data_IF_903657804213
#
_entry.id   IF_903657804213
#
_cell.length_a   1.000
_cell.length_b   1.000
_cell.length_c   1.000
_cell.angle_alpha   90.00
_cell.angle_beta   90.00
_cell.angle_gamma   90.00
#
_symmetry.space_group_name_H-M   'P 1'
#
loop_
_entity.id
_entity.type
_entity.pdbx_description
1 polymer ?
#
# COMPACT_ATOMS: atom_id res chain seq x y z
N UNK A 1 -0.21 6.14 -13.32
CA UNK A 1 1.31 6.29 -12.61
C UNK A 1 1.01 5.31 -11.75
N UNK A 2 1.98 4.20 -12.22
CA UNK A 2 1.92 2.83 -11.42
C UNK A 2 1.59 3.16 -10.16
N UNK A 3 1.53 2.25 -9.04
CA UNK A 3 1.06 2.24 -7.99
C UNK A 3 2.41 2.18 -6.73
N UNK A 4 4.14 2.13 -7.38
CA UNK A 4 4.71 1.75 -7.28
C UNK A 4 5.25 2.99 -7.42
N UNK A 5 5.57 4.02 -8.35
CA UNK A 5 5.65 5.14 -8.55
C UNK A 5 4.86 6.50 -7.78
N UNK A 6 3.57 5.95 -7.19
CA UNK A 6 2.63 6.76 -6.33
C UNK A 6 3.57 6.49 -5.19
N UNK A 7 3.27 5.77 -4.56
CA UNK A 7 4.10 4.85 -3.09
C UNK A 7 5.51 5.96 -3.21
N UNK A 8 6.84 5.96 -4.30
CA UNK A 8 7.95 6.26 -4.43
C UNK A 8 7.95 8.11 -4.50
N UNK A 9 7.29 8.33 -5.23
CA UNK A 9 6.43 9.89 -5.34
C UNK A 9 6.31 10.13 -3.85
N UNK A 10 5.30 9.39 -2.84
CA UNK A 10 4.39 10.14 -1.81
C UNK A 10 6.12 9.70 -0.78
N UNK A 11 7.04 8.90 -0.96
CA UNK A 11 8.14 8.88 -0.25
C UNK A 11 8.79 9.77 -0.44
N UNK A 12 9.74 10.16 -1.56
CA UNK A 12 10.17 11.41 -2.34
C UNK A 12 9.60 12.79 -1.60
N UNK A 13 8.58 13.01 -1.69
CA UNK A 13 7.93 14.37 -1.35
C UNK A 13 7.51 14.73 0.24
N UNK A 14 7.75 13.15 0.84
CA UNK A 14 7.62 13.71 2.15
C UNK A 14 8.78 13.57 2.64
N UNK A 15 9.99 12.74 2.32
CA UNK A 15 11.50 13.46 2.45
C UNK A 15 11.67 14.34 2.29
N UNK A 16 11.49 14.90 1.07
CA UNK A 16 11.72 16.22 0.80
C UNK A 16 10.85 17.38 1.65
N UNK A 17 9.89 17.24 2.31
CA UNK A 17 8.86 17.99 3.28
C UNK A 17 10.19 17.74 4.46
N UNK A 18 10.31 16.66 5.11
CA UNK A 18 11.31 16.18 6.12
C UNK A 18 12.47 17.34 6.41
N UNK A 19 13.13 17.15 5.15
CA UNK A 19 14.34 17.74 4.87
C UNK A 19 14.36 19.34 5.13
N UNK A 20 13.23 20.58 4.89
CA UNK A 20 13.14 21.65 5.07
C UNK A 20 13.35 21.90 6.55
N UNK A 21 14.59 22.42 6.70
CA UNK A 21 14.39 22.67 7.95
C UNK A 21 14.26 24.28 8.58
N UNK A 22 13.68 25.02 7.59
CA UNK A 22 13.13 26.59 8.05
C UNK A 22 12.23 26.23 9.04
N UNK A 23 12.13 26.98 10.49
CA UNK A 23 11.38 27.30 11.25
C UNK A 23 10.06 28.56 10.29
N UNK A 24 11.08 29.53 10.49
CA UNK A 24 9.83 30.31 9.59
C UNK A 24 9.11 30.01 8.80
N UNK A 25 9.12 29.23 7.71
CA UNK A 25 8.40 28.73 6.53
C UNK A 25 7.65 27.40 6.94
N UNK A 26 7.51 27.03 8.27
CA UNK A 26 6.96 25.79 8.62
C UNK A 26 5.93 25.26 8.21
N UNK A 27 4.66 26.25 8.69
CA UNK A 27 3.51 26.08 8.62
C UNK A 27 2.85 26.35 6.93
N UNK A 28 3.55 27.20 6.17
CA UNK A 28 3.53 27.57 5.02
C UNK A 28 4.00 25.65 3.88
N UNK A 29 4.92 25.06 4.60
CA UNK A 29 5.53 24.06 4.01
C UNK A 29 4.71 22.89 4.39
N UNK A 30 4.48 22.57 5.97
CA UNK A 30 2.89 21.55 5.96
C UNK A 30 1.72 22.07 5.16
N UNK A 31 1.49 22.93 4.88
CA UNK A 31 0.33 23.03 4.28
C UNK A 31 0.65 22.66 2.93
N UNK A 32 1.58 23.44 1.68
CA UNK A 32 2.01 22.90 0.51
C UNK A 32 2.03 21.31 0.54
N UNK A 33 2.96 20.43 1.22
CA UNK A 33 2.72 19.35 1.64
C UNK A 33 1.11 18.41 1.47
N UNK A 34 0.26 18.93 2.14
CA UNK A 34 -0.88 18.71 2.37
C UNK A 34 -1.37 18.87 1.21
N UNK A 35 -1.47 20.06 0.44
CA UNK A 35 -2.00 20.22 -1.25
C UNK A 35 -1.43 19.17 -2.00
N UNK A 36 -0.09 18.79 -1.82
CA UNK A 36 0.41 17.92 -2.43
C UNK A 36 0.19 16.46 -2.34
N UNK A 37 -0.60 16.00 -0.89
CA UNK A 37 -0.89 14.78 -0.92
C UNK A 37 -2.48 14.76 -1.85
N UNK A 38 -3.32 15.81 -1.42
CA UNK A 38 -4.74 15.94 -1.94
C UNK A 38 -4.78 16.41 -3.65
N UNK A 39 -3.23 16.45 -4.00
CA UNK A 39 -3.01 16.65 -5.70
C UNK A 39 -2.81 15.10 -6.09
N UNK A 40 -2.69 14.26 -5.45
CA UNK A 40 -2.41 12.80 -5.54
C UNK A 40 -3.62 12.16 -5.36
N UNK A 41 -4.44 11.71 -6.65
CA UNK A 41 -5.93 11.13 -6.67
C UNK A 41 -6.52 9.71 -5.67
N UNK A 42 -5.62 9.26 -5.17
CA UNK A 42 -5.72 8.00 -4.63
C UNK A 42 -5.71 8.66 -2.89
N UNK A 43 -4.65 9.23 -2.50
CA UNK A 43 -4.54 10.05 -1.43
C UNK A 43 -5.32 10.94 -1.12
N UNK A 44 -5.87 11.38 -2.34
CA UNK A 44 -7.33 12.28 -1.51
C UNK A 44 -8.48 11.31 -1.06
N UNK A 45 -8.86 9.89 -2.24
CA UNK A 45 -9.64 9.14 -2.23
C UNK A 45 -10.14 8.90 -0.82
N UNK A 46 -8.64 7.75 -0.36
CA UNK A 46 -8.34 7.54 1.15
C UNK A 46 -8.58 8.66 2.17
N UNK A 47 -8.29 9.98 1.96
CA UNK A 47 -8.72 10.97 2.91
C UNK A 47 -9.90 11.33 3.13
N UNK A 48 -10.44 11.45 1.30
CA UNK A 48 -12.12 11.75 1.78
C UNK A 48 -13.24 11.02 2.25
N UNK A 49 -12.54 9.54 2.10
CA UNK A 49 -13.21 8.61 2.76
C UNK A 49 -13.03 8.68 4.56
N UNK A 50 -11.77 8.24 5.07
CA UNK A 50 -11.28 7.94 6.34
C UNK A 50 -12.09 9.72 7.24
N UNK A 51 -12.35 10.63 6.41
CA UNK A 51 -12.25 11.80 6.93
C UNK A 51 -14.70 11.73 6.82
N UNK A 52 -14.94 10.86 5.81
CA UNK A 52 -16.71 11.01 5.74
C UNK A 52 -16.97 10.00 6.92
N UNK A 53 -16.06 8.56 7.75
CA UNK A 53 -16.60 7.87 8.18
C UNK A 53 -16.08 8.42 9.87
N UNK A 54 -15.12 9.39 9.59
CA UNK A 54 -15.20 10.05 11.25
C UNK A 54 -14.74 11.56 11.43
N UNK A 55 -16.18 12.01 10.66
CA UNK A 55 -16.34 13.71 10.96
C UNK A 55 -15.69 14.18 12.53
N UNK A 56 -14.92 15.20 12.29
CA UNK A 56 -14.89 15.83 13.65
C UNK A 56 -15.51 17.33 13.38
N UNK A 57 -15.82 17.83 14.45
CA UNK A 57 -16.37 19.12 14.42
C UNK A 57 -15.31 20.45 14.91
N UNK A 58 -15.55 21.72 14.69
CA UNK A 58 -14.58 22.36 14.99
C UNK A 58 -14.20 23.22 16.43
N UNK A 59 -15.95 22.79 17.33
CA UNK A 59 -15.95 23.03 18.13
C UNK A 59 -15.21 22.04 19.62
N UNK A 60 -15.36 20.55 18.60
CA UNK A 60 -14.39 19.33 19.21
C UNK A 60 -12.80 20.17 19.57
N UNK A 61 -12.31 20.69 18.54
CA UNK A 61 -10.74 21.60 18.64
C UNK A 61 -10.59 22.52 19.26
N UNK A 62 -11.35 23.44 19.54
CA UNK A 62 -11.87 24.26 20.61
C UNK A 62 -11.50 23.89 21.91
N UNK A 63 -12.53 22.90 22.47
CA UNK A 63 -12.13 22.07 23.74
C UNK A 63 -11.14 21.72 23.72
N UNK A 64 -10.84 20.73 23.29
CA UNK A 64 -9.38 20.02 23.38
C UNK A 64 -8.44 20.85 23.31
N UNK A 65 -8.05 21.86 22.92
CA UNK A 65 -6.92 23.07 22.90
C UNK A 65 -6.86 23.51 24.03
N UNK A 66 -7.81 23.12 25.18
CA UNK A 66 -8.01 24.03 26.41
C UNK A 66 -7.57 22.80 27.65
N UNK A 67 -7.56 21.72 27.11
CA UNK A 67 -7.14 20.29 28.30
C UNK A 67 -5.49 20.43 28.22
N UNK A 68 -5.62 19.80 29.20
CA UNK A 68 -4.22 19.26 29.51
C UNK A 68 -3.75 17.80 28.37
N UNK A 69 -2.33 17.80 28.40
CA UNK A 69 -1.95 17.02 27.83
C UNK A 69 -1.70 15.58 28.56
N UNK A 70 -2.14 15.25 29.96
CA UNK A 70 -2.53 14.06 29.86
C UNK A 70 -3.95 13.31 29.67
N UNK A 71 -5.15 14.65 29.50
CA UNK A 71 -6.58 14.69 29.61
C UNK A 71 -6.49 13.91 28.05
N UNK A 72 -5.97 14.43 27.04
CA UNK A 72 -5.58 14.34 25.30
C UNK A 72 -5.22 12.84 25.44
N UNK A 73 -3.72 12.39 25.97
CA UNK A 73 -3.17 11.31 25.52
C UNK A 73 -3.87 10.33 26.11
N UNK A 74 -5.42 10.04 27.27
CA UNK A 74 -6.14 9.51 27.39
C UNK A 74 -7.23 9.24 26.40
N UNK A 75 -7.22 9.83 26.16
CA UNK A 75 -8.62 10.16 24.80
C UNK A 75 -8.19 9.53 23.32
N UNK A 76 -6.72 10.04 23.01
CA UNK A 76 -5.94 9.49 22.03
C UNK A 76 -5.60 7.72 21.94
N UNK A 77 -5.36 7.47 23.59
CA UNK A 77 -5.06 5.96 23.70
C UNK A 77 -6.39 4.99 23.08
N UNK A 78 -7.66 5.80 23.59
CA UNK A 78 -9.33 5.10 23.26
C UNK A 78 -9.43 5.33 22.18
N UNK A 79 -8.79 6.44 21.24
CA UNK A 79 -8.95 6.15 19.70
C UNK A 79 -8.96 5.07 19.39
N UNK A 80 -9.13 4.54 18.27
CA UNK A 80 -8.37 3.64 17.17
C UNK A 80 -8.30 4.25 16.39
N UNK A 81 -6.80 3.79 15.34
CA UNK A 81 -5.76 5.01 14.31
C UNK A 81 -6.52 5.14 13.48
N UNK A 82 -7.40 5.08 13.16
CA UNK A 82 -8.46 5.55 12.15
C UNK A 82 -8.74 6.92 12.43
N UNK A 83 -9.70 7.18 13.53
CA UNK A 83 -10.00 8.27 14.14
C UNK A 83 -9.35 9.23 14.56
N UNK A 84 -7.60 8.62 15.47
CA UNK A 84 -6.43 9.24 15.55
C UNK A 84 -6.37 10.30 14.04
N UNK A 85 -6.36 9.45 13.37
CA UNK A 85 -5.09 10.04 11.96
C UNK A 85 -6.39 10.85 11.38
N UNK A 86 -8.06 10.48 11.44
CA UNK A 86 -9.08 11.85 10.78
C UNK A 86 -8.89 13.07 11.42
N UNK A 87 -9.32 12.93 12.99
CA UNK A 87 -8.76 13.85 13.93
C UNK A 87 -7.30 14.94 13.32
N UNK A 88 -6.34 14.18 13.41
CA UNK A 88 -5.48 14.86 12.68
C UNK A 88 -5.73 15.75 11.77
N UNK A 89 -6.10 15.32 10.57
CA UNK A 89 -5.71 15.71 9.36
C UNK A 89 -6.86 17.01 9.23
N UNK A 90 -8.51 17.07 10.50
CA UNK A 90 -9.21 17.83 10.56
C UNK A 90 -8.70 19.27 11.49
N UNK A 91 -7.72 18.15 12.10
CA UNK A 91 -7.17 19.47 13.14
C UNK A 91 -6.31 20.69 12.27
N UNK A 92 -5.47 19.77 11.53
CA UNK A 92 -4.45 20.58 10.65
C UNK A 92 -5.48 21.66 9.87
N UNK A 93 -6.42 21.41 9.16
CA UNK A 93 -7.50 21.93 8.04
C UNK A 93 -8.35 23.12 9.33
N UNK A 94 -8.15 22.91 10.45
CA UNK A 94 -8.30 23.67 11.28
C UNK A 94 -7.53 25.24 11.47
N UNK A 95 -6.65 24.53 11.52
CA UNK A 95 -5.41 25.55 11.86
C UNK A 95 -5.36 26.37 11.29
N UNK A 96 -5.42 25.62 9.90
CA UNK A 96 -5.13 26.02 8.28
C UNK A 96 -6.17 27.60 8.17
N UNK A 97 -7.35 27.22 9.13
CA UNK A 97 -8.62 28.03 8.54
C UNK A 97 -8.49 29.52 9.60
N UNK A 98 -8.26 29.04 10.44
CA UNK A 98 -8.16 29.77 11.66
C UNK A 98 -7.06 31.52 11.60
N UNK A 99 -6.38 30.95 10.27
CA UNK A 99 -5.40 31.51 9.95
C UNK A 99 -4.25 32.17 10.84
N UNK A 100 -4.21 31.04 12.34
CA UNK A 100 -2.98 30.73 13.34
C UNK A 100 -1.57 31.62 12.65
N UNK A 101 -1.17 32.38 13.26
CA UNK A 101 0.35 32.98 13.28
C UNK A 101 1.20 32.36 13.77
N UNK A 102 0.86 31.25 14.50
CA UNK A 102 1.87 30.47 15.78
C UNK A 102 2.11 28.83 14.54
N UNK A 103 3.17 28.55 15.23
CA UNK A 103 3.59 27.62 14.40
C UNK A 103 2.63 26.29 15.01
N UNK A 104 2.34 25.24 14.04
CA UNK A 104 1.30 24.29 14.23
C UNK A 104 1.86 23.04 15.24
N UNK A 105 3.43 23.17 15.26
CA UNK A 105 3.94 22.35 15.94
C UNK A 105 3.74 22.84 17.32
N UNK A 106 3.25 24.19 18.03
CA UNK A 106 3.05 24.86 19.24
C UNK A 106 1.34 24.68 19.53
N UNK A 107 0.70 24.53 18.38
CA UNK A 107 -0.60 24.43 18.70
C UNK A 107 -1.20 22.86 19.24
N UNK A 108 -0.20 21.97 18.53
CA UNK A 108 -0.55 20.57 19.11
C UNK A 108 -0.03 20.76 20.64
N UNK A 109 -1.06 20.18 21.67
CA UNK A 109 -0.90 20.45 22.85
C UNK A 109 -0.31 19.04 22.82
N UNK A 110 -0.46 17.94 22.63
CA UNK A 110 0.41 16.32 22.90
C UNK A 110 1.87 16.45 22.48
N UNK A 111 2.50 17.55 21.21
CA UNK A 111 3.90 17.67 21.37
C UNK A 111 4.37 18.41 22.39
N UNK A 112 5.22 17.48 23.31
CA UNK A 112 5.95 18.31 24.24
C UNK A 112 6.28 19.38 24.66
N UNK A 113 5.95 20.02 25.38
CA UNK A 113 6.13 21.81 25.25
C UNK A 113 7.11 22.33 26.26
N UNK A 114 7.77 21.50 26.88
CA UNK A 114 9.11 21.47 27.70
C UNK A 114 10.24 21.08 26.66
N UNK A 115 10.37 19.87 25.46
CA UNK A 115 11.30 19.96 24.66
C UNK A 115 11.72 20.90 23.76
N UNK A 116 11.78 22.54 24.11
CA UNK A 116 12.35 23.46 23.44
C UNK A 116 14.09 23.98 23.37
N UNK A 117 14.61 23.45 24.30
CA UNK A 117 15.94 23.30 24.29
C UNK A 117 17.53 22.61 23.07
N UNK A 118 16.29 21.60 22.53
CA UNK A 118 16.83 20.82 21.32
C UNK A 118 17.07 20.78 20.17
N UNK A 119 15.52 21.58 19.81
CA UNK A 119 15.02 21.70 18.16
C UNK A 119 14.40 20.46 17.36
N UNK A 120 13.61 20.12 18.72
CA UNK A 120 12.82 18.16 18.12
C UNK A 120 12.07 18.33 17.77
N UNK A 121 11.33 19.66 18.49
CA UNK A 121 9.75 19.60 18.40
C UNK A 121 9.31 19.75 16.93
N UNK A 122 10.02 20.05 15.50
CA UNK A 122 10.06 20.51 14.46
C UNK A 122 10.08 18.94 13.89
N UNK A 123 11.14 18.05 14.29
CA UNK A 123 11.15 16.91 13.21
C UNK A 123 10.27 15.89 14.32
N UNK A 124 9.80 16.18 15.30
CA UNK A 124 8.91 15.42 15.91
C UNK A 124 7.21 15.57 15.17
N UNK A 125 6.59 16.76 15.11
CA UNK A 125 5.85 16.80 13.99
C UNK A 125 5.86 16.70 12.81
N UNK A 126 6.67 16.64 12.51
CA UNK A 126 6.84 15.99 11.11
C UNK A 126 7.00 14.33 10.87
N UNK A 127 8.07 13.20 11.98
CA UNK A 127 8.26 12.14 12.02
C UNK A 127 6.50 11.65 12.64
N UNK A 128 6.17 12.25 13.79
CA UNK A 128 5.14 11.68 14.34
C UNK A 128 3.79 11.88 14.75
N UNK A 129 3.17 13.19 14.05
CA UNK A 129 2.18 13.87 13.23
C UNK A 129 2.04 13.51 12.02
N UNK A 130 3.02 14.11 11.23
CA UNK A 130 2.33 14.23 9.52
C UNK A 130 2.98 12.58 8.78
N UNK A 131 3.81 12.02 9.62
CA UNK A 131 4.51 10.98 9.37
C UNK A 131 3.55 9.79 9.42
N UNK A 132 2.66 9.97 10.95
CA UNK A 132 1.20 9.24 11.22
C UNK A 132 0.09 9.05 9.78
N UNK A 133 0.17 10.18 9.27
CA UNK A 133 -1.41 10.62 8.38
C UNK A 133 -0.34 10.18 7.24
N UNK A 134 1.12 10.17 6.72
CA UNK A 134 1.19 9.22 5.57
C UNK A 134 1.49 7.84 5.67
N UNK A 135 1.99 7.74 6.71
CA UNK A 135 1.79 6.20 7.08
C UNK A 135 0.79 5.59 6.63
N UNK A 136 -0.64 6.16 7.13
CA UNK A 136 -2.40 5.87 7.17
C UNK A 136 -2.30 5.64 5.63
N UNK A 137 -1.33 6.85 4.20
CA UNK A 137 -1.93 6.87 3.61
C UNK A 137 -1.11 5.48 2.71
N UNK A 138 0.37 5.12 3.33
CA UNK A 138 0.74 4.47 2.72
C UNK A 138 0.37 3.23 2.67
N UNK A 139 -0.04 2.66 4.17
CA UNK A 139 -0.27 1.81 4.95
C UNK A 139 -1.96 1.66 4.11
N UNK A 140 -2.78 2.27 3.31
CA UNK A 140 -4.20 2.42 2.38
C UNK A 140 -3.94 2.27 1.46
N UNK A 141 -2.82 1.96 1.11
CA UNK A 141 -1.99 1.73 -0.61
C UNK A 141 -1.99 0.18 0.07
N UNK A 142 -1.93 -0.82 0.72
CA UNK A 142 -1.13 -1.79 1.28
C UNK A 142 -1.88 -3.36 1.99
N UNK A 143 -3.52 -3.16 1.38
CA UNK A 143 -4.19 -4.24 1.47
C UNK A 143 -4.43 -5.50 0.33
N UNK A 144 -4.52 -4.95 -0.68
CA UNK A 144 -3.90 -5.35 -2.28
C UNK A 144 -2.73 -5.59 -2.37
N UNK A 145 -1.69 -4.66 -2.08
CA UNK A 145 -0.69 -4.45 -2.57
C UNK A 145 0.88 -5.20 -1.62
N UNK A 146 0.20 -5.93 -0.35
CA UNK A 146 0.78 -6.50 0.09
C UNK A 146 1.20 -8.22 0.06
N UNK A 147 0.60 -8.54 -0.80
CA UNK A 147 1.09 -9.38 -1.77
C UNK A 147 1.10 -9.54 -3.11
N UNK A 148 0.72 -8.19 -3.43
CA UNK A 148 1.54 -7.89 -5.08
C UNK A 148 2.74 -7.50 -4.36
N UNK A 149 3.16 -7.04 -3.81
CA UNK A 149 4.49 -6.31 -3.16
C UNK A 149 5.91 -7.56 -2.58
N UNK A 150 4.79 -9.10 -2.20
CA UNK A 150 5.59 -9.86 -1.99
C UNK A 150 5.99 -10.39 -3.52
N UNK A 151 4.90 -10.63 -4.15
CA UNK A 151 4.79 -11.24 -5.52
C UNK A 151 6.37 -10.03 -6.86
N UNK A 152 6.22 -8.90 -6.49
CA UNK A 152 6.97 -7.93 -6.95
C UNK A 152 8.59 -8.04 -6.38
N UNK A 153 8.64 -8.39 -5.34
CA UNK A 153 9.90 -8.75 -4.47
C UNK A 153 10.36 -10.30 -5.04
N UNK A 154 9.63 -11.39 -5.05
CA UNK A 154 9.86 -12.75 -6.01
C UNK A 154 10.33 -12.39 -7.35
N UNK A 155 9.03 -11.03 -8.05
CA UNK A 155 9.66 -11.30 -9.30
C UNK A 155 11.24 -10.70 -9.30
N UNK A 156 11.71 -9.91 -8.26
CA UNK A 156 13.05 -9.13 -8.53
C UNK A 156 14.35 -10.05 -8.07
N UNK A 157 13.78 -11.14 -7.30
CA UNK A 157 14.54 -11.86 -6.54
C UNK A 157 14.79 -12.63 -7.56
N UNK A 158 13.88 -13.30 -8.56
CA UNK A 158 14.20 -14.11 -9.62
C UNK A 158 14.71 -13.45 -10.86
N UNK A 159 14.23 -12.67 -11.35
CA UNK A 159 15.23 -11.71 -12.55
C UNK A 159 16.60 -11.39 -12.11
N UNK A 160 17.00 -11.07 -11.05
CA UNK A 160 18.30 -10.50 -10.46
C UNK A 160 19.36 -11.37 -10.20
N UNK A 161 18.78 -12.59 -9.70
CA UNK A 161 19.50 -13.67 -9.04
C UNK A 161 19.67 -15.00 -9.78
N UNK A 162 18.92 -14.63 -11.20
CA UNK A 162 18.87 -16.14 -11.80
C UNK A 162 18.42 -17.52 -11.47
N UNK A 163 17.66 -17.28 -10.08
CA UNK A 163 17.46 -18.26 -9.02
C UNK A 163 16.37 -19.83 -9.70
N UNK A 164 15.65 -19.38 -11.42
CA UNK A 164 15.25 -19.91 -12.34
C UNK A 164 15.84 -20.05 -13.29
N UNK A 165 16.84 -21.23 -13.12
CA UNK A 165 18.07 -21.60 -14.77
C UNK A 165 16.90 -21.76 -16.03
N UNK A 166 17.61 -20.89 -16.93
CA UNK A 166 16.40 -21.38 -18.46
C UNK A 166 16.62 -22.87 -18.71
N UNK A 167 17.44 -23.05 -18.18
CA UNK A 167 18.52 -24.75 -19.17
C UNK A 167 16.84 -25.98 -18.70
N UNK A 168 16.53 -25.48 -17.47
CA UNK A 168 15.61 -26.57 -16.78
C UNK A 168 14.63 -26.01 -18.12
N UNK A 169 13.68 -27.04 -18.43
CA UNK A 169 12.19 -26.50 -18.96
C UNK A 169 11.06 -26.62 -18.03
N UNK A 170 11.37 -25.90 -17.22
CA UNK A 170 10.07 -25.20 -15.60
C UNK A 170 8.65 -25.45 -16.51
N UNK A 171 8.15 -26.51 -15.66
CA UNK A 171 7.22 -26.78 -15.84
C UNK A 171 6.08 -25.70 -15.02
N UNK A 172 5.03 -25.56 -15.27
CA UNK A 172 3.71 -24.84 -14.18
C UNK A 172 3.86 -25.13 -13.16
N UNK A 173 3.84 -26.25 -12.54
CA UNK A 173 3.79 -26.79 -11.51
C UNK A 173 5.08 -26.90 -10.79
N UNK A 174 6.03 -26.61 -11.33
CA UNK A 174 7.24 -26.41 -11.12
C UNK A 174 7.61 -24.78 -10.48
N UNK A 175 7.04 -23.95 -11.52
CA UNK A 175 6.66 -22.78 -11.05
C UNK A 175 5.94 -22.32 -9.93
N UNK A 176 4.98 -23.30 -9.62
CA UNK A 176 4.31 -22.87 -8.25
C UNK A 176 5.08 -23.61 -7.60
N UNK A 177 5.31 -24.63 -7.36
CA UNK A 177 5.97 -24.99 -6.43
C UNK A 177 7.31 -24.07 -5.93
N UNK A 178 8.06 -23.28 -6.43
CA UNK A 178 8.95 -22.16 -6.86
C UNK A 178 7.98 -21.28 -5.66
N UNK A 179 7.25 -20.71 -6.15
CA UNK A 179 6.38 -19.47 -5.52
C UNK A 179 5.94 -19.72 -4.02
N UNK A 180 5.52 -20.87 -3.85
CA UNK A 180 4.95 -21.29 -3.05
C UNK A 180 5.85 -21.42 -1.87
N UNK A 181 6.84 -21.44 -2.16
CA UNK A 181 8.16 -22.15 -1.43
C UNK A 181 8.98 -20.38 -0.94
N UNK A 182 9.14 -19.46 -1.66
CA UNK A 182 9.41 -17.69 -1.76
C UNK A 182 8.09 -17.45 -0.93
N UNK A 183 6.66 -17.63 -0.66
CA UNK A 183 5.24 -16.98 0.02
C UNK A 183 5.89 -18.31 1.22
N UNK A 184 6.57 -19.09 1.53
CA UNK A 184 6.52 -19.74 2.68
C UNK A 184 7.21 -19.66 4.07
N UNK A 185 8.37 -19.26 2.97
CA UNK A 185 9.52 -18.89 3.80
C UNK A 185 9.44 -17.37 3.99
N UNK A 186 8.78 -16.34 3.55
CA UNK A 186 8.35 -14.78 3.87
C UNK A 186 6.67 -14.91 4.36
N UNK A 187 6.52 -15.69 5.58
CA UNK A 187 5.65 -15.96 6.40
C UNK A 187 4.23 -15.41 5.68
N UNK A 188 3.58 -15.77 4.83
CA UNK A 188 2.41 -15.67 3.73
C UNK A 188 1.70 -16.86 3.45
N UNK A 189 0.59 -16.86 4.33
CA UNK A 189 -0.06 -18.00 4.42
C UNK A 189 -0.68 -18.43 3.00
N UNK A 190 -1.30 -19.45 2.91
CA UNK A 190 -1.90 -19.70 1.24
C UNK A 190 -2.38 -21.30 1.35
N UNK A 191 -3.34 -21.42 0.73
CA UNK A 191 -3.71 -22.73 0.35
C UNK A 191 -3.78 -23.17 -1.22
N UNK A 192 -2.78 -24.04 -1.16
CA UNK A 192 -2.73 -24.48 -2.37
C UNK A 192 -4.14 -25.68 -3.64
N UNK A 193 -4.47 -25.47 -4.73
CA UNK A 193 -5.30 -26.23 -5.72
C UNK A 193 -6.53 -26.36 -5.16
N UNK A 194 -7.02 -25.50 -4.68
CA UNK A 194 -8.44 -24.97 -3.44
C UNK A 194 -9.40 -25.74 -4.64
N UNK A 195 -10.47 -26.38 -4.67
CA UNK A 195 -11.14 -26.95 -5.58
C UNK A 195 -12.57 -25.28 -5.08
N UNK A 196 -12.72 -25.18 -6.21
CA UNK A 196 -14.08 -24.02 -6.57
C UNK A 196 -15.48 -24.35 -7.56
N UNK A 197 -15.63 -25.49 -8.02
CA UNK A 197 -16.48 -26.49 -8.70
C UNK A 197 -16.77 -26.04 -10.16
N UNK A 198 -15.90 -24.98 -10.39
CA UNK A 198 -15.55 -24.85 -11.61
C UNK A 198 -13.52 -24.32 -12.05
N UNK A 199 -13.22 -25.71 -11.39
CA UNK A 199 -11.71 -26.04 -11.33
C UNK A 199 -11.08 -25.44 -9.98
N UNK A 200 -9.72 -25.59 -10.09
CA UNK A 200 -9.23 -25.62 -9.21
C UNK A 200 -7.94 -24.35 -9.12
N UNK A 201 -8.19 -22.99 -8.09
CA UNK A 201 -7.25 -22.23 -8.25
C UNK A 201 -5.81 -22.13 -7.52
N UNK A 202 -4.64 -22.05 -8.21
CA UNK A 202 -3.10 -22.28 -7.92
C UNK A 202 -3.19 -21.90 -6.49
N UNK A 203 -3.43 -20.69 -6.23
CA UNK A 203 -3.20 -20.01 -4.94
C UNK A 203 -4.38 -19.47 -3.93
N UNK A 204 -4.58 -19.56 -2.98
CA UNK A 204 -5.66 -18.92 -2.32
C UNK A 204 -5.12 -18.25 -1.02
N UNK A 205 -4.73 -17.31 -0.61
CA UNK A 205 -4.42 -16.81 0.16
C UNK A 205 -5.80 -16.37 1.27
N UNK A 206 -5.79 -16.70 2.48
CA UNK A 206 -6.93 -16.91 3.54
C UNK A 206 -6.66 -14.92 3.98
N UNK A 207 -7.38 -14.03 3.84
CA UNK A 207 -7.18 -12.55 4.57
C UNK A 207 -7.93 -13.37 5.83
N UNK A 208 -7.11 -12.76 6.69
CA UNK A 208 -7.35 -13.48 8.17
C UNK A 208 -8.80 -12.53 8.72
N UNK A 209 -9.88 -13.57 9.12
CA UNK A 209 -11.08 -13.09 9.87
C UNK A 209 -10.78 -12.31 11.14
N UNK A 210 -11.79 -10.86 11.33
CA UNK A 210 -11.68 -10.72 12.68
C UNK A 210 -11.07 -11.17 14.10
N UNK A 211 -11.08 -13.00 13.89
CA UNK A 211 -10.89 -13.21 15.67
C UNK A 211 -9.47 -13.29 16.11
N UNK A 212 -8.60 -13.04 14.93
CA UNK A 212 -7.21 -12.62 15.11
C UNK A 212 -6.82 -11.42 15.23
N UNK A 213 -7.34 -10.04 15.40
CA UNK A 213 -7.21 -9.06 15.21
C UNK A 213 -6.00 -8.76 16.42
N UNK A 214 -6.19 -9.40 16.90
CA UNK A 214 -4.66 -9.09 18.36
C UNK A 214 -3.42 -9.92 17.91
N UNK A 215 -3.42 -11.01 17.16
CA UNK A 215 -1.56 -11.11 16.75
C UNK A 215 -0.83 -10.24 15.58
N UNK A 216 -1.39 -9.34 15.20
CA UNK A 216 -0.92 -8.51 14.28
C UNK A 216 -0.81 -6.88 14.55
N UNK A 217 0.24 -6.49 14.56
CA UNK A 217 0.86 -5.23 15.60
C UNK A 217 -0.03 -4.10 14.30
N UNK A 218 -0.76 -4.31 13.67
CA UNK A 218 -1.64 -2.79 12.93
C UNK A 218 -2.83 -3.59 13.13
N UNK A 219 -3.77 -3.18 13.37
CA UNK A 219 -4.96 -2.98 13.28
C UNK A 219 -5.49 -2.61 11.88
N UNK A 220 -5.45 -3.45 11.41
CA UNK A 220 -6.16 -3.24 9.59
C UNK A 220 -7.18 -3.67 9.70
N UNK A 221 -8.34 -2.66 9.35
CA UNK A 221 -9.48 -3.29 8.57
C UNK A 221 -9.01 -4.01 6.92
N UNK A 222 -8.46 -5.29 7.10
CA UNK A 222 -8.64 -5.85 5.79
C UNK A 222 -9.61 -6.27 5.02
N UNK A 223 -10.17 -5.61 4.07
CA UNK A 223 -11.40 -6.07 3.25
C UNK A 223 -11.62 -7.80 3.38
N UNK A 224 -13.13 -8.54 3.74
CA UNK A 224 -13.32 -9.47 3.77
C UNK A 224 -13.30 -10.42 2.42
N UNK A 225 -12.17 -9.98 1.81
CA UNK A 225 -12.18 -10.53 0.80
C UNK A 225 -10.90 -11.66 0.84
N UNK A 226 -11.01 -12.55 -0.02
CA UNK A 226 -10.40 -14.04 -0.27
C UNK A 226 -9.19 -13.18 -1.81
N UNK A 227 -7.48 -13.40 -1.44
CA UNK A 227 -6.61 -13.22 -2.55
C UNK A 227 -6.19 -14.58 -3.58
N UNK A 228 -6.74 -14.49 -4.54
CA UNK A 228 -6.36 -15.35 -5.51
C UNK A 228 -5.16 -15.20 -6.72
N UNK A 229 -4.12 -16.38 -6.45
CA UNK A 229 -2.82 -16.31 -7.72
C UNK A 229 -2.86 -17.21 -8.62
N UNK A 230 -3.39 -16.94 -9.71
CA UNK A 230 -3.44 -17.92 -10.80
C UNK A 230 -1.57 -17.89 -11.80
N UNK A 231 -1.07 -18.84 -11.58
CA UNK A 231 0.27 -18.91 -12.34
C UNK A 231 0.19 -19.45 -13.75
N UNK A 232 0.70 -18.88 -14.54
CA UNK A 232 1.09 -19.43 -16.39
C UNK A 232 2.70 -19.35 -16.48
N UNK A 233 2.78 -20.07 -17.51
CA UNK A 233 4.19 -20.22 -18.33
C UNK A 233 3.42 -19.64 -19.85
N UNK A 234 4.06 -18.62 -20.15
CA UNK A 234 3.50 -17.53 -20.96
C UNK A 234 3.90 -18.80 -22.41
N UNK A 235 3.13 -19.16 -23.33
CA UNK A 235 3.19 -19.93 -24.65
C UNK A 235 2.53 -18.32 -25.77
N UNK A 236 1.60 -17.51 -25.73
CA UNK A 236 1.20 -16.65 -26.95
C UNK A 236 -0.27 -16.07 -26.15
N UNK A 237 -0.64 -14.97 -26.39
CA UNK A 237 -1.31 -14.01 -26.10
C UNK A 237 -3.20 -14.68 -25.90
N UNK A 238 -3.57 -15.86 -26.60
CA UNK A 238 -4.82 -16.56 -26.44
C UNK A 238 -4.78 -16.65 -25.01
N UNK A 239 -3.44 -17.89 -24.93
CA UNK A 239 -3.55 -18.52 -23.57
C UNK A 239 -3.47 -17.18 -22.32
N UNK A 240 -2.50 -16.11 -22.37
CA UNK A 240 -3.45 -15.36 -21.37
C UNK A 240 -4.84 -14.60 -21.57
N UNK A 241 -5.51 -14.28 -22.54
CA UNK A 241 -7.05 -14.13 -22.40
C UNK A 241 -7.66 -15.26 -21.78
N UNK A 242 -7.44 -16.33 -22.44
CA UNK A 242 -8.19 -17.48 -21.79
C UNK A 242 -7.98 -17.79 -20.22
N UNK A 243 -6.72 -17.40 -19.87
CA UNK A 243 -6.56 -16.94 -18.40
C UNK A 243 -7.18 -16.34 -17.29
N UNK A 244 -7.02 -15.15 -18.22
CA UNK A 244 -7.73 -13.72 -16.99
C UNK A 244 -9.42 -14.25 -17.44
N UNK A 245 -9.97 -14.87 -18.04
CA UNK A 245 -11.13 -15.00 -18.41
C UNK A 245 -11.91 -16.20 -16.87
N UNK A 246 -11.01 -17.14 -16.71
CA UNK A 246 -10.81 -18.18 -16.00
C UNK A 246 -10.85 -17.49 -14.76
N UNK A 247 -9.68 -16.68 -14.55
CA UNK A 247 -9.45 -15.79 -13.25
C UNK A 247 -10.94 -14.91 -12.73
N UNK A 248 -11.03 -13.99 -13.68
CA UNK A 248 -12.15 -13.48 -13.37
C UNK A 248 -13.62 -14.19 -12.51
N UNK A 249 -13.82 -15.41 -13.71
CA UNK A 249 -14.92 -16.32 -12.65
C UNK A 249 -14.22 -16.60 -11.30
N UNK A 250 -13.31 -17.20 -11.39
CA UNK A 250 -13.16 -17.01 -9.82
C UNK A 250 -12.99 -16.07 -8.49
N UNK A 251 -12.77 -14.91 -8.94
CA UNK A 251 -12.66 -13.67 -8.06
C UNK A 251 -14.36 -13.60 -8.42
N UNK A 252 -14.93 -13.46 -9.46
CA UNK A 252 -16.70 -13.53 -9.49
C UNK A 252 -17.28 -14.15 -8.34
N UNK A 253 -16.98 -15.47 -8.44
CA UNK A 253 -17.32 -16.62 -7.38
C UNK A 253 -16.95 -17.04 -6.10
N UNK A 254 -16.14 -16.36 -5.83
CA UNK A 254 -15.66 -16.39 -4.34
C UNK A 254 -15.44 -14.72 -3.54
N UNK A 255 -16.05 -14.29 -4.41
CA UNK A 255 -16.01 -12.27 -3.89
C UNK A 255 -14.54 -12.17 -3.40
N UNK A 256 -13.53 -12.57 -4.65
CA UNK A 256 -12.37 -12.58 -4.11
C UNK A 256 -11.44 -11.32 -4.83
N UNK A 257 -10.19 -11.02 -4.66
CA UNK A 257 -9.35 -10.24 -5.55
C UNK A 257 -8.25 -10.98 -5.82
N UNK A 258 -7.52 -10.77 -6.90
CA UNK A 258 -6.21 -11.78 -7.80
C UNK A 258 -5.25 -11.04 -8.23
N UNK A 259 -4.50 -11.83 -9.41
CA UNK A 259 -3.37 -11.57 -9.90
C UNK A 259 -3.57 -12.87 -11.00
N UNK A 260 -3.04 -12.52 -11.96
CA UNK A 260 -2.36 -13.87 -12.86
C UNK A 260 -1.10 -13.39 -12.95
N UNK A 261 -0.09 -14.20 -12.78
CA UNK A 261 1.31 -14.09 -13.29
C UNK A 261 1.71 -14.99 -14.24
N UNK A 262 2.47 -14.27 -14.81
CA UNK A 262 2.94 -15.03 -16.21
C UNK A 262 4.78 -14.97 -16.03
N UNK A 263 4.94 -16.25 -16.12
CA UNK A 263 6.66 -16.29 -16.26
C UNK A 263 6.75 -16.73 -17.88
N UNK A 264 7.76 -15.64 -18.19
CA UNK A 264 7.80 -15.93 -19.89
C UNK A 264 9.67 -15.58 -19.84
N UNK A 265 10.26 -16.49 -20.78
CA UNK A 265 11.53 -16.30 -21.52
C UNK A 265 12.07 -15.18 -22.06
N UNK A 266 10.69 -14.14 -23.01
CA UNK A 266 10.92 -12.89 -23.36
C UNK A 266 10.51 -12.21 -22.35
N UNK A 267 10.99 -10.42 -22.74
CA UNK A 267 10.77 -9.41 -21.92
C UNK A 267 9.24 -8.84 -21.93
N UNK A 268 8.12 -9.31 -21.22
CA UNK A 268 6.42 -8.91 -21.50
C UNK A 268 6.14 -7.86 -20.81
N UNK A 269 5.84 -6.83 -21.40
CA UNK A 269 4.55 -5.39 -20.71
C UNK A 269 3.28 -6.08 -21.22
N UNK A 270 2.50 -6.36 -20.18
CA UNK A 270 1.04 -6.99 -20.75
C UNK A 270 0.20 -5.51 -19.94
N UNK A 271 -0.88 -5.12 -21.11
CA UNK A 271 -1.34 -4.27 -20.36
C UNK A 271 -2.70 -4.75 -20.26
N UNK A 272 -3.63 -4.70 -19.17
CA UNK A 272 -5.04 -5.36 -19.16
C UNK A 272 -6.04 -3.78 -18.97
N UNK A 273 -6.82 -3.69 -19.83
CA UNK A 273 -7.55 -2.73 -19.70
C UNK A 273 -9.00 -2.84 -19.64
N UNK A 274 -9.38 -4.44 -19.05
CA UNK A 274 -10.70 -5.35 -19.72
C UNK A 274 -10.62 -5.57 -18.00
N UNK A 275 -10.39 -6.25 -17.37
CA UNK A 275 -10.38 -6.45 -16.18
C UNK A 275 -9.98 -5.67 -14.96
N UNK A 276 -10.49 -6.08 -13.82
CA UNK A 276 -10.34 -5.28 -12.55
C UNK A 276 -9.23 -6.16 -11.61
N UNK A 277 -8.44 -6.23 -12.50
CA UNK A 277 -7.00 -7.49 -11.82
C UNK A 277 -5.91 -7.24 -12.22
N UNK A 278 -4.77 -7.34 -11.80
CA UNK A 278 -3.03 -7.34 -12.20
C UNK A 278 -3.11 -8.36 -12.90
N UNK A 279 -2.06 -8.18 -13.75
CA UNK A 279 -1.35 -9.13 -14.45
C UNK A 279 -0.17 -8.70 -14.72
N UNK A 280 0.47 -9.77 -14.12
CA UNK A 280 1.93 -9.13 -13.42
C UNK A 280 3.14 -10.69 -14.42
N UNK A 281 4.15 -10.24 -14.91
CA UNK A 281 5.21 -10.62 -15.61
C UNK A 281 6.46 -11.25 -14.66
N UNK A 282 6.85 -12.16 -15.11
CA UNK A 282 8.42 -12.43 -14.62
C UNK A 282 9.05 -12.99 -15.47
N UNK A 283 10.46 -12.34 -15.49
CA UNK A 283 11.25 -12.66 -16.64
C UNK A 283 11.90 -13.64 -15.97
N UNK A 284 12.23 -15.21 -17.16
CA UNK A 284 12.98 -16.09 -16.58
C UNK A 284 14.02 -16.77 -17.70
N UNK A 285 13.91 -15.88 -18.98
CA UNK A 285 14.84 -16.22 -19.57
C UNK A 285 16.81 -15.68 -19.64
N UNK A 286 17.68 -16.00 -20.42
CA UNK A 286 18.99 -15.98 -20.11
C UNK A 286 19.56 -14.55 -19.70
N UNK A 287 18.84 -13.40 -20.60
CA UNK A 287 19.43 -11.76 -19.90
C UNK A 287 19.31 -11.52 -19.03
N UNK A 288 20.67 -10.79 -18.65
CA UNK A 288 20.00 -9.64 -17.34
C UNK A 288 19.51 -8.86 -17.82
N UNK A 289 18.55 -7.58 -16.77
CA UNK A 289 17.65 -7.04 -16.94
C UNK A 289 18.22 -5.99 -17.77
N UNK A 290 19.70 -5.38 -17.51
CA UNK A 290 20.65 -4.46 -18.19
C UNK A 290 20.42 -4.52 -19.89
N UNK A 291 20.36 -6.21 -20.16
CA UNK A 291 20.63 -6.49 -21.79
C UNK A 291 19.58 -7.26 -22.58
N UNK A 292 18.71 -7.07 -22.24
CA UNK A 292 16.62 -7.07 -22.62
C UNK A 292 16.65 -5.92 -23.78
N UNK A 293 16.63 -6.67 -24.86
CA UNK A 293 17.11 -6.02 -26.40
C UNK A 293 15.04 -5.22 -26.91
N UNK A 294 14.45 -4.72 -25.47
CA UNK A 294 13.05 -4.11 -25.97
C UNK A 294 12.00 -5.09 -25.29
N UNK A 295 11.03 -4.54 -24.69
CA UNK A 295 9.72 -4.72 -24.24
C UNK A 295 8.52 -5.37 -25.40
N UNK A 296 8.20 -6.65 -25.44
CA UNK A 296 7.09 -6.83 -26.21
C UNK A 296 5.91 -6.50 -25.47
N UNK A 297 5.19 -5.51 -25.96
CA UNK A 297 3.86 -4.78 -25.03
C UNK A 297 2.66 -5.95 -25.85
N UNK A 298 2.08 -6.34 -24.91
CA UNK A 298 0.55 -7.18 -25.27
C UNK A 298 -0.51 -6.42 -24.55
N UNK A 299 -1.54 -5.92 -25.16
CA UNK A 299 -2.69 -5.31 -24.77
C UNK A 299 -4.11 -5.80 -25.19
N UNK A 300 -4.75 -6.64 -23.51
CA UNK A 300 -5.70 -7.43 -23.60
C UNK A 300 -6.66 -6.06 -23.74
N UNK A 301 -7.68 -6.68 -24.66
CA UNK A 301 -9.23 -5.60 -25.24
C UNK A 301 -10.13 -6.68 -24.85
#
# INVERSE_FOLDING_TARGET
>A
METRDYIQDLEERYKQYCNKKSGVSFNRNTDIFMEELYSMPIAKITIEELLREYPVKDEKFTFDQEQDVNYLTDIFLEMNQDKYIAYCIQYLRYLRNSGTKDFYYDKTVWIDKDYEATGDRLELFKSDYIGSIVDYIFNAYKANKYIVGKILKYKEWVERFKVIETKDNWKEKALQKHLAEFLFLHDVDFYKEVDTSNGSVDFLLPHYAKEKENEYRSGWKAGEKLYIIEVKKFRNEKQIQDSCIQLNAYLEQMDGEGCLLIYADTDLKIINEKWNFDVLTIYIGDESPSLRSGKTTIRLA
#
